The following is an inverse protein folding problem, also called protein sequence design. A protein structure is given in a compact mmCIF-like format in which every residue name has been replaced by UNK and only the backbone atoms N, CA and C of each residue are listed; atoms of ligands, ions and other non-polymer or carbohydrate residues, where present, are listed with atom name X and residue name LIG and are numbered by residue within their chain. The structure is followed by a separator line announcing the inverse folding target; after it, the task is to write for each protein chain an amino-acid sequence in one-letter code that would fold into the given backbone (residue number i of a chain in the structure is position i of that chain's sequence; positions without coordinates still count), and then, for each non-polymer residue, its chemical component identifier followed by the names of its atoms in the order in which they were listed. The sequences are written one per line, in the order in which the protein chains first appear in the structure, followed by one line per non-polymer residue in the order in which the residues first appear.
data_IF_610070900089
#
_entry.id   IF_610070900089
#
_cell.length_a   1.000
_cell.length_b   1.000
_cell.length_c   1.000
_cell.angle_alpha   90.00
_cell.angle_beta   90.00
_cell.angle_gamma   90.00
#
_symmetry.space_group_name_H-M   'P 1'
#
loop_
_entity.id
_entity.type
_entity.pdbx_description
1 polymer ?
#
# COMPACT_ATOMS: atom_id res chain seq x y z
N UNK A 1 -9.67 21.53 -58.92
CA UNK A 1 -10.74 21.07 -57.31
C UNK A 1 -9.79 19.89 -56.20
N UNK A 2 -9.58 19.07 -56.90
CA UNK A 2 -9.61 17.71 -56.42
C UNK A 2 -8.00 17.63 -55.48
N UNK A 3 -7.04 18.80 -56.23
CA UNK A 3 -5.82 18.76 -55.72
C UNK A 3 -5.41 19.39 -54.26
N UNK A 4 -6.78 20.33 -53.81
CA UNK A 4 -6.59 21.37 -53.04
C UNK A 4 -7.24 20.48 -51.47
N UNK A 5 -8.38 19.71 -52.27
CA UNK A 5 -9.17 18.62 -51.11
C UNK A 5 -8.58 18.15 -50.54
N UNK A 6 -6.98 16.97 -51.39
CA UNK A 6 -6.64 16.30 -50.99
C UNK A 6 -4.97 16.96 -49.81
N UNK A 7 -4.19 18.04 -50.19
CA UNK A 7 -3.74 19.24 -49.13
C UNK A 7 -4.84 19.28 -48.14
N UNK A 8 -5.80 19.31 -48.23
CA UNK A 8 -6.66 19.96 -46.84
C UNK A 8 -6.93 19.04 -46.31
N UNK A 9 -6.95 17.48 -46.25
CA UNK A 9 -7.22 16.89 -45.64
C UNK A 9 -5.58 16.23 -45.03
N UNK A 10 -4.70 15.83 -46.01
CA UNK A 10 -3.12 15.61 -45.46
C UNK A 10 -2.63 16.65 -44.36
N UNK A 11 -3.24 17.99 -44.55
CA UNK A 11 -2.64 18.59 -43.24
C UNK A 11 -3.52 18.57 -41.99
N UNK A 12 -5.14 18.36 -42.50
CA UNK A 12 -5.65 18.00 -41.18
C UNK A 12 -5.34 16.33 -40.30
N UNK A 13 -5.01 15.33 -41.24
CA UNK A 13 -4.41 14.18 -40.87
C UNK A 13 -3.28 14.22 -39.73
N UNK A 14 -2.54 15.14 -40.49
CA UNK A 14 -1.28 15.30 -40.17
C UNK A 14 -1.16 15.91 -38.65
N UNK A 15 -1.96 17.22 -38.89
CA UNK A 15 -2.39 17.72 -37.30
C UNK A 15 -3.27 16.77 -36.64
N UNK A 16 -3.88 15.92 -36.59
CA UNK A 16 -4.59 15.11 -35.81
C UNK A 16 -3.44 13.93 -35.51
N UNK A 17 -2.57 13.38 -36.41
CA UNK A 17 -1.50 12.20 -35.71
C UNK A 17 -0.73 12.96 -34.84
N UNK A 18 -0.73 14.15 -35.16
CA UNK A 18 0.86 14.88 -34.01
C UNK A 18 0.31 15.61 -33.31
N UNK A 19 -1.49 15.99 -32.70
CA UNK A 19 -1.73 16.13 -31.67
C UNK A 19 -2.51 14.44 -30.95
N UNK A 20 -2.32 13.47 -31.29
CA UNK A 20 -2.89 12.01 -31.02
C UNK A 20 -1.16 11.66 -30.54
N UNK A 21 -0.51 11.59 -31.06
CA UNK A 21 1.02 11.33 -30.40
C UNK A 21 1.25 12.15 -29.15
N UNK A 22 1.47 13.50 -29.06
CA UNK A 22 1.36 14.25 -28.14
C UNK A 22 0.34 13.78 -26.69
N UNK A 23 -1.11 13.62 -27.10
CA UNK A 23 -1.39 13.21 -25.95
C UNK A 23 -1.34 11.21 -26.00
N UNK A 24 -0.78 11.01 -26.42
CA UNK A 24 -0.59 9.27 -26.20
C UNK A 24 0.74 9.72 -25.12
N UNK A 25 1.89 10.72 -25.63
CA UNK A 25 2.70 11.00 -24.41
C UNK A 25 2.20 11.59 -23.42
N UNK A 26 1.72 12.09 -23.36
CA UNK A 26 0.74 12.81 -22.17
C UNK A 26 0.16 11.85 -21.02
N UNK A 27 -0.15 10.98 -21.17
CA UNK A 27 -0.98 9.75 -20.94
C UNK A 27 -0.17 8.69 -20.10
N UNK A 28 0.95 8.26 -20.66
CA UNK A 28 1.91 7.61 -20.12
C UNK A 28 2.68 8.31 -18.84
N UNK A 29 3.12 9.32 -18.66
CA UNK A 29 3.18 10.23 -17.73
C UNK A 29 2.15 10.42 -16.51
N UNK A 30 0.77 10.19 -16.94
CA UNK A 30 -0.41 10.00 -15.21
C UNK A 30 -0.21 8.57 -15.66
N UNK A 31 -0.23 7.69 -15.91
CA UNK A 31 -0.20 6.51 -15.74
C UNK A 31 1.39 6.04 -14.67
N UNK A 32 2.62 6.54 -15.20
CA UNK A 32 3.19 6.21 -14.16
C UNK A 32 2.94 6.98 -12.67
N UNK A 33 3.06 8.02 -12.33
CA UNK A 33 2.31 9.09 -11.63
C UNK A 33 1.41 8.13 -10.10
N UNK A 34 0.17 7.35 -11.02
CA UNK A 34 -0.84 6.72 -10.30
C UNK A 34 0.05 5.36 -10.10
N UNK A 35 0.45 4.86 -11.01
CA UNK A 35 1.35 3.58 -10.21
C UNK A 35 2.38 3.89 -9.53
N UNK A 36 3.01 5.38 -9.36
CA UNK A 36 3.66 5.50 -8.29
C UNK A 36 3.09 5.88 -6.78
N UNK A 37 2.02 6.04 -6.89
CA UNK A 37 1.42 6.92 -5.88
C UNK A 37 0.77 5.48 -5.44
N UNK A 38 -0.17 4.99 -6.07
CA UNK A 38 -0.60 3.65 -5.09
C UNK A 38 0.59 2.60 -4.63
N UNK A 39 2.16 2.58 -4.99
CA UNK A 39 2.78 2.14 -4.73
C UNK A 39 3.23 2.63 -3.31
N UNK A 40 3.34 4.50 -2.89
CA UNK A 40 3.43 4.38 -1.71
C UNK A 40 2.00 4.44 -1.07
N UNK A 41 0.96 4.29 -1.19
CA UNK A 41 -0.19 4.45 -0.14
C UNK A 41 -0.28 3.20 -0.03
N UNK A 42 0.53 1.98 -0.39
CA UNK A 42 0.63 0.45 -0.15
C UNK A 42 1.67 0.53 0.95
N UNK A 43 2.84 1.46 0.66
CA UNK A 43 4.20 1.11 1.90
C UNK A 43 3.62 1.85 2.58
N UNK A 44 3.19 2.84 3.18
CA UNK A 44 2.33 3.60 4.20
C UNK A 44 1.53 2.81 5.18
N UNK A 45 0.66 1.86 4.14
CA UNK A 45 -0.56 0.93 5.15
C UNK A 45 0.64 -0.05 5.40
N UNK A 46 1.43 -0.71 5.08
CA UNK A 46 2.50 -1.71 5.43
C UNK A 46 3.10 -1.31 6.88
N UNK A 47 3.82 0.33 6.64
CA UNK A 47 4.28 0.67 7.85
C UNK A 47 3.45 1.13 8.96
N UNK A 48 2.22 0.76 8.78
CA UNK A 48 1.24 1.59 9.52
C UNK A 48 1.14 0.20 10.21
N UNK A 49 0.90 -0.53 10.01
CA UNK A 49 0.67 -2.15 10.51
C UNK A 49 1.90 -2.27 11.35
N UNK A 50 3.14 -2.41 10.88
CA UNK A 50 4.42 -2.74 11.53
C UNK A 50 4.58 -1.46 12.71
N UNK A 51 4.52 -0.66 12.81
CA UNK A 51 4.39 0.30 14.01
C UNK A 51 2.93 -0.08 14.86
N UNK A 52 2.44 -0.63 14.47
CA UNK A 52 1.03 -1.02 15.54
C UNK A 52 1.67 -2.18 16.38
N UNK A 53 2.42 -3.24 15.71
CA UNK A 53 2.91 -4.53 15.69
C UNK A 53 3.88 -4.16 17.33
N UNK A 54 4.77 -3.26 16.63
CA UNK A 54 5.83 -3.24 17.37
C UNK A 54 5.15 -2.56 18.87
N UNK A 55 4.45 -1.65 18.83
CA UNK A 55 3.72 -1.26 19.77
C UNK A 55 3.10 -2.22 20.81
N UNK A 56 2.39 -3.15 20.01
CA UNK A 56 1.46 -3.97 21.06
C UNK A 56 2.24 -4.97 21.67
N UNK A 57 3.57 -5.21 21.15
CA UNK A 57 4.68 -5.95 21.48
C UNK A 57 5.62 -5.54 22.29
N UNK A 58 5.89 -4.36 22.58
CA UNK A 58 6.39 -3.45 23.32
C UNK A 58 5.87 -3.29 24.68
N UNK A 59 4.45 -3.11 24.18
CA UNK A 59 3.18 -2.80 25.41
C UNK A 59 3.60 -4.17 26.29
N UNK A 60 3.46 -5.21 25.79
CA UNK A 60 3.50 -6.76 26.34
C UNK A 60 4.93 -7.35 27.32
N UNK A 61 5.83 -6.54 26.66
CA UNK A 61 7.36 -6.89 27.39
C UNK A 61 7.40 -5.83 28.62
N UNK A 62 6.49 -4.34 28.53
CA UNK A 62 5.95 -3.83 29.86
C UNK A 62 5.35 -4.11 31.27
N UNK A 63 4.50 -4.59 30.10
CA UNK A 63 3.59 -5.34 31.21
C UNK A 63 4.03 -6.65 32.08
N UNK A 64 4.78 -7.11 31.43
CA UNK A 64 5.13 -8.82 31.69
C UNK A 64 6.49 -8.26 32.88
N UNK A 65 7.41 -7.03 32.30
CA UNK A 65 8.15 -6.45 33.52
C UNK A 65 7.79 -5.61 34.71
N UNK A 66 6.67 -5.39 34.56
CA UNK A 66 6.39 -4.78 35.92
C UNK A 66 5.18 -5.75 36.78
N UNK A 67 4.75 -6.61 35.92
CA UNK A 67 4.02 -7.78 36.56
C UNK A 67 4.94 -8.63 37.74
N UNK A 68 5.89 -9.41 36.87
CA UNK A 68 7.12 -9.62 37.79
C UNK A 68 8.00 -8.65 38.81
N UNK A 69 8.11 -7.14 38.32
CA UNK A 69 8.54 -6.54 39.59
C UNK A 69 7.69 -6.34 40.72
N UNK A 70 6.62 -5.81 40.36
CA UNK A 70 5.18 -5.48 41.39
C UNK A 70 4.37 -6.71 41.94
N UNK A 71 4.12 -7.76 41.26
CA UNK A 71 3.05 -8.73 41.87
C UNK A 71 3.96 -10.19 41.91
N UNK A 72 5.09 -10.29 41.84
CA UNK A 72 6.09 -11.19 42.05
C UNK A 72 5.53 -12.81 41.29
N UNK A 73 5.24 -12.16 40.08
CA UNK A 73 4.29 -13.06 39.03
C UNK A 73 5.27 -13.21 37.99
N UNK A 74 6.13 -14.41 37.76
CA UNK A 74 6.96 -15.24 37.19
C UNK A 74 6.43 -15.26 35.73
N UNK A 75 6.98 -15.36 34.74
CA UNK A 75 6.11 -16.25 33.24
C UNK A 75 6.20 -17.89 33.62
N UNK A 76 5.13 -18.11 33.65
CA UNK A 76 4.55 -19.59 33.43
C UNK A 76 5.67 -20.47 32.43
N UNK A 77 6.08 -22.05 33.36
CA UNK A 77 6.79 -22.30 32.61
C UNK A 77 5.78 -23.42 31.60
N UNK A 78 6.35 -23.77 30.21
CA UNK A 78 5.43 -24.66 29.45
C UNK A 78 4.75 -25.71 30.18
N UNK A 79 4.52 -26.14 31.20
CA UNK A 79 4.67 -27.34 31.79
C UNK A 79 3.35 -26.91 32.83
N UNK A 80 3.59 -25.64 33.12
CA UNK A 80 2.02 -24.91 33.80
C UNK A 80 0.94 -23.90 32.98
N UNK A 81 1.19 -24.26 31.92
CA UNK A 81 0.18 -23.26 30.62
C UNK A 81 -1.00 -24.11 30.88
N UNK A 82 -1.98 -24.28 31.47
CA UNK A 82 -3.15 -25.09 31.42
C UNK A 82 -4.10 -24.42 30.12
N UNK A 83 -4.13 -25.05 28.92
CA UNK A 83 -5.25 -24.67 27.89
C UNK A 83 -6.70 -25.47 28.15
N UNK A 84 -7.73 -24.29 28.90
CA UNK A 84 -8.64 -24.65 28.87
C UNK A 84 -9.32 -24.73 27.43
N UNK A 85 -9.66 -26.20 27.07
CA UNK A 85 -10.57 -26.47 26.03
C UNK A 85 -11.68 -25.99 26.49
N UNK A 86 -12.47 -24.77 25.88
CA UNK A 86 -13.93 -24.46 25.94
C UNK A 86 -14.39 -24.83 25.81
N UNK A 87 -15.32 -25.69 26.82
CA UNK A 87 -16.53 -26.97 26.93
C UNK A 87 -17.49 -26.08 25.80
N UNK A 88 -18.43 -26.43 25.28
CA UNK A 88 -19.35 -26.14 24.60
C UNK A 88 -20.33 -27.20 25.74
N UNK A 89 -21.29 -26.51 26.45
CA UNK A 89 -22.72 -26.60 25.92
C UNK A 89 -23.02 -25.28 25.62
#
# INVERSE_FOLDING_TARGET
MSSLIVLGFAVLLSSLLLLTWRQSRAFGVLENLDHVERKVALAEAEQTELRRTIRRLSSRTRISEVAQLRLDMHMPEASEIVLINGGLP
#
